data_IF_285356019035
#
_entry.id   IF_285356019035
#
_cell.length_a   1.000
_cell.length_b   1.000
_cell.length_c   1.000
_cell.angle_alpha   90.00
_cell.angle_beta   90.00
_cell.angle_gamma   90.00
#
_symmetry.space_group_name_H-M   'P 1'
#
loop_
_entity.id
_entity.type
_entity.pdbx_description
1 polymer ?
#
# COMPACT_ATOMS: atom_id res chain seq x y z
N UNK A 1 -11.91 -0.44 -19.45
CA UNK A 1 -12.77 -1.08 -17.96
C UNK A 1 -13.59 -0.59 -17.33
N UNK A 2 -14.93 -1.18 -16.90
CA UNK A 2 -15.45 -0.30 -16.21
C UNK A 2 -15.60 -0.90 -14.61
N UNK A 3 -15.36 0.42 -13.99
CA UNK A 3 -14.92 0.26 -12.41
C UNK A 3 -16.94 0.19 -12.10
N UNK A 4 -17.29 -0.18 -11.29
CA UNK A 4 -18.48 -0.08 -10.16
C UNK A 4 -17.98 0.85 -8.94
N UNK A 5 -19.06 1.63 -8.70
CA UNK A 5 -18.72 2.54 -6.87
C UNK A 5 -18.49 1.71 -6.06
N UNK A 6 -19.19 0.54 -5.84
CA UNK A 6 -18.93 -1.00 -5.18
C UNK A 6 -16.95 -1.05 -5.10
N UNK A 7 -16.67 -0.96 -6.44
CA UNK A 7 -14.99 -1.74 -6.29
C UNK A 7 -13.85 -0.31 -6.12
N UNK A 8 -14.90 1.00 -6.46
CA UNK A 8 -14.05 1.99 -5.90
C UNK A 8 -14.03 1.94 -4.19
N UNK A 9 -15.35 1.44 -3.13
CA UNK A 9 -15.30 1.76 -1.95
C UNK A 9 -14.89 0.72 -1.41
N UNK A 10 -14.35 -0.30 -1.91
CA UNK A 10 -13.76 -1.91 -1.75
C UNK A 10 -12.15 -1.50 -1.54
N UNK A 11 -11.81 -0.65 -3.16
CA UNK A 11 -10.60 -0.35 -3.02
C UNK A 11 -9.60 0.74 -2.07
N UNK A 12 -10.88 1.96 -1.74
CA UNK A 12 -10.79 2.62 -0.46
C UNK A 12 -10.82 1.71 0.98
N UNK A 13 -11.28 0.91 0.85
CA UNK A 13 -11.39 -0.05 2.67
C UNK A 13 -10.32 -0.53 2.51
N UNK A 14 -9.51 -1.35 1.18
CA UNK A 14 -8.32 -2.07 0.96
C UNK A 14 -7.08 -0.98 1.48
N UNK A 15 -7.02 0.20 1.28
CA UNK A 15 -6.24 1.12 1.27
C UNK A 15 -6.32 2.24 2.67
N UNK A 16 -7.26 1.89 3.48
CA UNK A 16 -7.72 2.57 4.83
C UNK A 16 -8.21 3.64 4.50
N UNK A 17 -8.43 3.99 3.69
CA UNK A 17 -9.58 5.48 2.82
C UNK A 17 -10.80 5.29 3.28
N UNK A 18 -11.43 6.69 4.23
CA UNK A 18 -12.75 7.15 4.26
C UNK A 18 -12.46 7.59 3.35
N UNK A 19 -13.85 7.65 2.13
CA UNK A 19 -14.22 8.52 1.13
C UNK A 19 -15.28 8.97 1.36
N UNK A 20 -16.02 9.94 0.87
CA UNK A 20 -17.27 10.82 0.78
C UNK A 20 -17.89 10.04 0.13
N UNK A 21 -19.29 9.92 -0.60
CA UNK A 21 -19.58 9.86 -1.68
C UNK A 21 -19.48 10.67 -3.40
N UNK A 22 -19.75 11.80 -2.76
CA UNK A 22 -18.86 12.75 -4.12
C UNK A 22 -17.33 12.25 -4.46
N UNK A 23 -16.63 11.73 -3.06
CA UNK A 23 -15.26 11.35 -3.86
C UNK A 23 -14.96 10.16 -4.34
N UNK A 24 -16.03 8.96 -4.12
CA UNK A 24 -16.52 8.25 -4.69
C UNK A 24 -16.74 8.25 -6.30
N UNK A 25 -17.70 9.15 -6.59
CA UNK A 25 -18.10 9.33 -8.13
C UNK A 25 -16.51 10.23 -8.90
N UNK A 26 -16.05 10.86 -7.97
CA UNK A 26 -15.02 12.07 -8.42
C UNK A 26 -14.00 10.81 -9.16
N UNK A 27 -13.52 9.87 -8.15
CA UNK A 27 -12.41 8.67 -8.07
C UNK A 27 -13.20 7.86 -9.08
N UNK A 28 -14.12 7.11 -9.42
CA UNK A 28 -14.39 6.46 -10.25
C UNK A 28 -14.44 6.76 -11.66
N UNK A 29 -14.58 7.98 -12.18
CA UNK A 29 -14.33 8.25 -13.38
C UNK A 29 -12.64 8.98 -13.65
N UNK A 30 -11.61 9.07 -12.52
CA UNK A 30 -10.54 9.34 -12.94
C UNK A 30 -9.77 7.79 -12.59
N UNK A 31 -9.93 6.62 -12.04
CA UNK A 31 -9.36 5.63 -12.02
C UNK A 31 -10.14 5.06 -13.37
N UNK A 32 -11.20 5.35 -13.88
CA UNK A 32 -11.57 4.50 -14.87
C UNK A 32 -10.44 5.16 -15.92
N UNK A 33 -10.14 6.54 -16.19
CA UNK A 33 -9.06 7.21 -17.33
C UNK A 33 -7.92 6.14 -16.97
N UNK A 34 -7.49 6.15 -15.99
CA UNK A 34 -6.01 5.75 -15.56
C UNK A 34 -5.92 4.57 -15.70
N UNK A 35 -7.00 3.74 -15.63
CA UNK A 35 -7.09 1.79 -16.38
C UNK A 35 -6.88 2.00 -17.44
N UNK A 36 -7.95 2.98 -18.68
CA UNK A 36 -7.94 2.85 -19.49
C UNK A 36 -6.50 3.32 -20.38
N UNK A 37 -5.39 4.02 -19.90
CA UNK A 37 -4.60 4.52 -20.39
C UNK A 37 -3.36 3.59 -20.27
N UNK A 38 -3.48 2.62 -18.93
CA UNK A 38 -2.63 1.51 -18.76
C UNK A 38 -3.21 0.30 -19.47
N UNK A 39 -4.09 0.30 -20.24
CA UNK A 39 -4.82 -0.89 -20.64
C UNK A 39 -3.80 -0.91 -22.39
N UNK A 40 -3.31 0.36 -22.28
CA UNK A 40 -2.67 0.41 -23.68
C UNK A 40 -1.25 -0.91 -23.66
N UNK A 41 -0.73 -1.48 -22.77
CA UNK A 41 0.32 -2.26 -22.06
C UNK A 41 0.08 -3.58 -22.85
N UNK A 42 -1.36 -3.76 -22.56
CA UNK A 42 -2.03 -5.13 -23.55
C UNK A 42 -1.58 -5.09 -25.16
N UNK A 43 -1.37 -4.14 -25.50
CA UNK A 43 -1.31 -4.10 -27.19
C UNK A 43 0.07 -4.36 -27.17
N UNK A 44 0.89 -5.05 -26.59
CA UNK A 44 2.45 -5.48 -26.71
C UNK A 44 2.74 -6.33 -26.17
N UNK A 45 3.64 -7.56 -27.12
CA UNK A 45 4.25 -8.64 -27.10
C UNK A 45 5.32 -8.66 -26.02
N UNK A 46 5.02 -9.08 -25.00
CA UNK A 46 5.98 -9.35 -23.51
C UNK A 46 6.07 -10.91 -23.16
N UNK A 47 5.60 -11.64 -24.54
CA UNK A 47 6.09 -13.50 -23.91
C UNK A 47 7.37 -13.56 -23.83
N UNK A 48 8.40 -12.72 -24.33
CA UNK A 48 9.89 -13.41 -24.85
C UNK A 48 10.15 -12.43 -23.75
N UNK A 49 10.02 -11.02 -23.11
CA UNK A 49 10.34 -10.23 -21.87
C UNK A 49 10.63 -10.61 -21.14
N UNK A 50 11.66 -10.86 -20.21
CA UNK A 50 12.04 -11.59 -18.61
C UNK A 50 11.62 -10.07 -17.92
N UNK A 51 10.62 -10.38 -16.79
CA UNK A 51 10.72 -9.30 -16.14
C UNK A 51 11.02 -8.27 -15.29
N UNK A 52 11.55 -7.00 -15.15
CA UNK A 52 12.81 -6.43 -14.78
C UNK A 52 12.18 -5.79 -12.98
N UNK A 53 13.01 -6.72 -12.31
CA UNK A 53 12.57 -6.73 -11.00
C UNK A 53 14.43 -5.71 -10.46
N UNK A 54 14.34 -4.60 -10.75
CA UNK A 54 15.54 -3.55 -10.72
C UNK A 54 15.85 -3.64 -9.12
N UNK A 55 16.74 -3.89 -9.25
CA UNK A 55 17.37 -4.35 -6.97
C UNK A 55 17.61 -5.69 -6.73
N UNK A 56 16.48 -6.67 -7.07
CA UNK A 56 17.07 -8.25 -6.85
C UNK A 56 17.69 -8.73 -7.76
N UNK A 57 17.75 -8.64 -8.81
CA UNK A 57 18.56 -9.20 -9.95
C UNK A 57 20.36 -9.69 -9.82
N UNK A 58 20.44 -8.86 -9.32
CA UNK A 58 22.12 -8.14 -9.51
C UNK A 58 22.41 -7.75 -7.64
N UNK A 59 21.65 -8.19 -6.63
CA UNK A 59 21.96 -7.41 -5.43
C UNK A 59 22.66 -8.73 -5.23
N UNK A 60 23.81 -8.91 -3.98
CA UNK A 60 24.38 -9.92 -3.47
C UNK A 60 23.77 -9.71 -1.59
N UNK A 61 22.34 -9.41 -2.16
CA UNK A 61 21.60 -9.80 -0.48
C UNK A 61 22.37 -10.67 -0.23
N UNK A 62 23.12 -10.75 0.57
CA UNK A 62 23.57 -11.77 1.77
C UNK A 62 22.66 -11.91 2.82
N UNK A 63 22.13 -12.47 3.55
CA UNK A 63 21.63 -12.51 4.76
C UNK A 63 22.55 -11.64 6.03
N UNK A 64 21.64 -10.60 6.00
CA UNK A 64 22.18 -9.60 7.45
C UNK A 64 22.73 -10.19 8.56
N UNK A 65 24.39 -10.23 9.39
CA UNK A 65 24.56 -10.99 9.95
C UNK A 65 24.12 -10.84 11.20
N UNK A 66 23.80 -12.14 11.90
CA UNK A 66 23.47 -11.97 13.26
C UNK A 66 24.41 -11.88 14.58
N UNK A 67 24.03 -10.12 14.79
CA UNK A 67 24.38 -9.44 15.63
C UNK A 67 23.77 -8.34 16.43
N UNK A 68 23.47 -8.62 17.86
CA UNK A 68 22.70 -7.43 18.28
C UNK A 68 23.09 -6.00 18.30
N UNK A 69 22.33 -5.09 17.85
CA UNK A 69 22.34 -3.67 17.59
C UNK A 69 21.34 -3.06 18.54
N UNK A 70 21.63 -1.55 19.23
CA UNK A 70 21.27 -0.61 20.34
C UNK A 70 19.89 -0.85 19.86
N UNK A 71 19.09 -1.00 20.46
CA UNK A 71 17.63 -0.77 20.69
C UNK A 71 17.25 1.32 20.81
N UNK A 72 17.08 1.77 20.05
CA UNK A 72 16.53 3.37 20.61
C UNK A 72 15.31 3.47 21.22
N UNK A 73 14.63 3.19 22.63
CA UNK A 73 13.75 2.94 22.78
C UNK A 73 13.40 4.45 23.07
N UNK A 74 13.36 5.65 23.37
CA UNK A 74 13.37 7.25 22.93
C UNK A 74 12.29 7.12 21.79
N UNK A 75 12.32 6.34 20.68
CA UNK A 75 11.57 6.31 19.81
C UNK A 75 9.92 6.61 19.84
N UNK A 76 9.82 5.69 20.71
CA UNK A 76 8.41 5.67 20.93
C UNK A 76 7.58 7.08 21.93
N UNK A 77 8.70 7.80 21.68
CA UNK A 77 7.85 9.48 22.18
C UNK A 77 7.92 9.97 21.06
N UNK A 78 7.46 9.75 20.22
CA UNK A 78 7.09 9.98 18.67
C UNK A 78 5.87 9.56 18.09
N UNK A 79 5.35 8.84 19.23
CA UNK A 79 3.88 8.29 18.61
C UNK A 79 2.92 9.50 19.10
N UNK A 80 1.75 9.12 18.63
CA UNK A 80 0.53 10.55 18.31
C UNK A 80 0.17 9.84 19.65
N UNK A 81 -0.21 8.68 20.72
CA UNK A 81 -0.80 8.07 21.16
C UNK A 81 -0.37 7.69 22.29
N UNK A 82 -0.01 8.10 23.85
CA UNK A 82 0.96 7.21 24.94
C UNK A 82 -0.08 7.24 25.88
N UNK A 83 -0.07 6.03 26.50
CA UNK A 83 -0.34 5.65 27.94
C UNK A 83 0.68 5.08 28.69
N UNK A 84 1.34 5.92 29.37
CA UNK A 84 2.42 5.47 30.34
C UNK A 84 3.72 5.18 29.65
N UNK A 85 4.32 4.01 29.62
CA UNK A 85 5.29 3.91 28.92
C UNK A 85 4.97 2.95 27.36
N UNK A 86 3.61 2.94 26.77
CA UNK A 86 2.96 2.29 25.77
C UNK A 86 2.49 2.70 24.49
N UNK A 87 2.47 2.67 23.41
CA UNK A 87 2.21 3.17 22.38
C UNK A 87 -0.07 2.67 22.31
N UNK A 88 -0.71 4.10 22.29
CA UNK A 88 -2.27 3.79 22.71
C UNK A 88 -2.82 3.68 21.26
N UNK A 89 -3.15 2.18 21.02
CA UNK A 89 -4.02 2.39 19.75
C UNK A 89 -5.70 1.64 20.54
N UNK A 90 -6.97 2.16 19.38
CA UNK A 90 -8.07 1.96 19.36
C UNK A 90 -8.02 0.25 19.78
N UNK A 91 -9.17 -0.45 20.42
CA UNK A 91 -8.83 -1.63 20.66
C UNK A 91 -9.22 -2.37 19.40
N UNK A 92 -8.42 -3.74 19.02
CA UNK A 92 -8.88 -4.25 18.14
C UNK A 92 -9.53 -5.45 17.69
N UNK A 93 -10.34 -5.82 19.11
CA UNK A 93 -11.17 -6.70 18.78
C UNK A 93 -12.50 -6.03 20.12
N UNK A 94 -13.62 -6.19 19.55
CA UNK A 94 -14.80 -6.19 20.89
C UNK A 94 -15.41 -7.31 21.08
N UNK A 95 -14.99 -7.56 22.69
CA UNK A 95 -15.54 -8.47 23.40
C UNK A 95 -17.30 -8.24 23.48
#
# INVERSE_FOLDING_TARGET
>A
MKLSKEEVEKLADLAKLQLSDEEINLYQEQLKDVLSYVDKINELDLEKIKESLTGAEDSKLGPRPDKVESSQPEVIKQACNMEGEYMAAPKVFDN
#
